data_IF_337851340513
#
_entry.id   IF_337851340513
#
_cell.length_a   1.000
_cell.length_b   1.000
_cell.length_c   1.000
_cell.angle_alpha   90.00
_cell.angle_beta   90.00
_cell.angle_gamma   90.00
#
_symmetry.space_group_name_H-M   'P 1'
#
loop_
_entity.id
_entity.type
_entity.pdbx_description
1 polymer ?
#
# COMPACT_ATOMS: atom_id res chain seq x y z
N UNK A 1 77.89 -9.05 -7.77
CA UNK A 1 76.66 -8.51 -8.04
C UNK A 1 75.77 -10.10 -7.80
N UNK A 2 75.13 -9.45 -7.40
CA UNK A 2 74.44 -10.78 -6.67
C UNK A 2 72.74 -10.64 -7.05
N UNK A 3 72.65 -11.58 -8.28
CA UNK A 3 70.67 -11.48 -8.72
C UNK A 3 69.72 -11.72 -7.76
N UNK A 4 69.06 -10.83 -7.83
CA UNK A 4 67.56 -11.22 -7.18
C UNK A 4 66.58 -12.00 -7.95
N UNK A 5 66.37 -13.42 -7.11
CA UNK A 5 65.24 -13.97 -8.25
C UNK A 5 63.54 -13.96 -7.70
N UNK A 6 63.53 -13.29 -8.03
CA UNK A 6 61.57 -13.19 -8.09
C UNK A 6 61.02 -14.26 -8.12
N UNK A 7 60.64 -15.00 -7.24
CA UNK A 7 59.90 -15.90 -7.45
C UNK A 7 58.17 -15.71 -7.49
N UNK A 8 57.77 -15.86 -8.94
CA UNK A 8 55.72 -15.52 -9.31
C UNK A 8 55.40 -17.29 -8.27
N UNK A 9 54.97 -16.40 -7.37
CA UNK A 9 53.75 -17.78 -6.71
C UNK A 9 52.25 -17.78 -7.68
N UNK A 10 51.97 -18.12 -8.33
CA UNK A 10 50.97 -18.58 -9.16
C UNK A 10 49.65 -18.89 -8.18
N UNK A 11 48.65 -18.43 -7.78
CA UNK A 11 47.37 -18.43 -6.95
C UNK A 11 46.24 -19.53 -8.00
N UNK A 12 46.31 -21.28 -8.10
CA UNK A 12 45.58 -21.59 -9.05
C UNK A 12 43.67 -21.37 -8.52
N UNK A 13 43.10 -20.02 -8.79
CA UNK A 13 41.87 -20.57 -8.69
C UNK A 13 41.23 -21.40 -8.97
N UNK A 14 40.66 -22.57 -8.20
CA UNK A 14 39.93 -23.59 -8.42
C UNK A 14 38.63 -22.61 -8.18
N UNK A 15 37.79 -22.57 -9.59
CA UNK A 15 37.01 -22.14 -9.66
C UNK A 15 35.93 -23.47 -9.77
N UNK A 16 35.22 -23.15 -8.15
CA UNK A 16 33.62 -23.98 -7.98
C UNK A 16 32.93 -23.68 -8.82
N UNK A 17 32.75 -24.49 -9.93
CA UNK A 17 31.50 -24.43 -10.77
C UNK A 17 30.37 -24.53 -9.91
N UNK A 18 29.44 -23.85 -9.56
CA UNK A 18 28.25 -23.98 -8.81
C UNK A 18 27.60 -23.98 -10.05
N UNK A 19 26.70 -24.92 -10.14
CA UNK A 19 25.51 -25.42 -10.90
C UNK A 19 24.72 -24.10 -10.86
N UNK A 20 24.45 -23.34 -11.90
CA UNK A 20 23.31 -22.46 -12.02
C UNK A 20 21.81 -23.26 -11.70
N UNK A 21 21.45 -23.48 -10.66
CA UNK A 21 20.38 -23.33 -10.12
C UNK A 21 19.86 -22.20 -10.87
N UNK A 22 18.87 -22.65 -11.82
CA UNK A 22 17.56 -22.00 -12.14
C UNK A 22 17.04 -21.29 -11.27
N UNK A 23 16.58 -20.15 -10.46
CA UNK A 23 16.19 -19.83 -9.62
C UNK A 23 14.47 -19.52 -10.50
N UNK A 24 14.13 -20.80 -10.44
CA UNK A 24 12.31 -20.46 -10.08
C UNK A 24 12.33 -18.97 -9.70
N UNK A 25 11.51 -17.94 -10.46
CA UNK A 25 11.43 -17.28 -9.59
C UNK A 25 10.50 -17.07 -8.49
N UNK A 26 10.89 -17.07 -7.08
CA UNK A 26 9.78 -16.97 -5.98
C UNK A 26 8.31 -16.85 -6.88
N UNK A 27 7.49 -18.15 -6.97
CA UNK A 27 6.15 -18.08 -7.00
C UNK A 27 5.79 -16.33 -6.31
N UNK A 28 4.62 -15.92 -7.17
CA UNK A 28 4.15 -14.31 -6.56
C UNK A 28 3.45 -14.82 -5.55
N UNK A 29 3.79 -14.84 -4.51
CA UNK A 29 2.84 -16.08 -3.06
C UNK A 29 2.39 -14.73 -2.57
N UNK A 30 2.59 -12.89 -2.84
CA UNK A 30 2.02 -11.92 -1.80
C UNK A 30 2.26 -12.31 -0.25
N UNK A 31 1.64 -11.40 0.62
CA UNK A 31 1.26 -11.67 1.61
C UNK A 31 0.41 -12.82 2.40
N UNK A 32 -0.47 -13.49 1.18
CA UNK A 32 -1.10 -14.74 2.10
C UNK A 32 -0.54 -16.06 1.50
N UNK A 33 0.80 -15.98 0.95
CA UNK A 33 1.36 -17.27 0.93
C UNK A 33 0.45 -18.45 -0.27
N UNK A 34 1.75 -19.00 -0.66
CA UNK A 34 1.07 -19.97 -1.83
C UNK A 34 0.25 -20.86 -1.09
N UNK A 35 -0.47 -21.09 0.03
CA UNK A 35 -1.05 -21.99 0.43
C UNK A 35 -2.79 -21.55 0.41
N UNK A 36 -3.28 -22.46 -0.88
CA UNK A 36 -4.74 -22.63 -0.75
C UNK A 36 -5.54 -22.09 -0.22
N UNK A 37 -5.30 -20.96 0.38
CA UNK A 37 -6.73 -20.09 0.68
C UNK A 37 -7.40 -19.47 -0.53
N UNK A 38 -8.78 -19.52 -0.27
CA UNK A 38 -9.69 -19.05 -1.14
C UNK A 38 -9.54 -17.53 -1.07
N UNK A 39 -9.42 -17.12 -2.38
CA UNK A 39 -8.85 -15.42 -2.31
C UNK A 39 -10.19 -15.11 -1.73
N UNK A 40 -10.14 -13.75 -0.60
CA UNK A 40 -10.87 -13.49 -0.22
C UNK A 40 -11.80 -12.31 -0.89
N UNK A 41 -11.54 -12.12 -2.19
CA UNK A 41 -12.00 -11.56 -3.39
C UNK A 41 -13.09 -12.43 -4.19
N UNK A 42 -12.90 -13.98 -3.97
CA UNK A 42 -13.67 -14.61 -5.01
C UNK A 42 -15.19 -14.31 -5.17
N UNK A 43 -15.14 -13.43 -5.71
CA UNK A 43 -16.93 -13.20 -6.11
C UNK A 43 -17.06 -14.55 -6.86
N UNK A 44 -18.01 -15.37 -6.84
CA UNK A 44 -18.74 -16.46 -7.21
C UNK A 44 -20.05 -15.96 -7.73
N UNK A 45 -19.52 -14.94 -9.25
CA UNK A 45 -20.24 -14.25 -10.03
C UNK A 45 -21.17 -15.51 -10.47
N UNK A 46 -22.48 -15.93 -10.20
CA UNK A 46 -23.40 -17.06 -10.77
C UNK A 46 -24.10 -16.10 -11.86
N UNK A 47 -23.53 -15.09 -12.64
CA UNK A 47 -23.77 -14.22 -13.53
C UNK A 47 -22.98 -14.05 -14.85
N UNK A 48 -22.54 -15.02 -15.19
CA UNK A 48 -21.48 -13.93 -16.36
C UNK A 48 -22.05 -12.63 -16.91
N UNK A 49 -22.74 -12.00 -16.89
CA UNK A 49 -22.94 -10.16 -16.77
C UNK A 49 -22.87 -9.42 -16.26
N UNK A 50 -22.00 -9.58 -14.82
CA UNK A 50 -21.34 -8.53 -13.98
C UNK A 50 -19.90 -8.46 -14.33
N UNK A 51 -19.03 -9.74 -14.75
CA UNK A 51 -17.54 -9.85 -15.18
C UNK A 51 -17.44 -9.04 -16.83
N UNK A 52 -18.54 -8.67 -17.37
CA UNK A 52 -18.32 -8.83 -18.38
C UNK A 52 -18.13 -7.32 -19.18
N UNK A 53 -17.60 -6.32 -18.08
CA UNK A 53 -17.98 -5.12 -19.10
C UNK A 53 -16.66 -5.00 -19.43
N UNK A 54 -15.93 -5.42 -19.73
CA UNK A 54 -14.89 -5.21 -21.10
C UNK A 54 -14.72 -6.54 -21.70
N UNK A 55 -15.02 -7.62 -21.67
CA UNK A 55 -15.13 -8.66 -22.54
C UNK A 55 -16.60 -8.49 -23.29
N UNK A 56 -17.82 -8.13 -22.63
CA UNK A 56 -19.01 -8.90 -23.37
C UNK A 56 -20.49 -7.96 -23.71
N UNK A 57 -19.81 -7.02 -23.89
CA UNK A 57 -20.65 -5.82 -24.99
C UNK A 57 -20.95 -6.60 -26.46
N UNK A 58 -20.63 -7.82 -26.29
CA UNK A 58 -20.82 -8.65 -27.85
C UNK A 58 -21.79 -9.64 -28.01
N UNK A 59 -21.95 -9.88 -26.48
CA UNK A 59 -23.36 -10.64 -26.58
C UNK A 59 -24.65 -10.81 -25.32
N UNK A 60 -25.19 -9.90 -26.28
CA UNK A 60 -26.97 -9.41 -26.05
C UNK A 60 -27.50 -10.38 -26.70
N UNK A 61 -27.74 -10.96 -25.68
CA UNK A 61 -28.40 -12.38 -26.20
C UNK A 61 -29.98 -12.10 -26.98
N UNK A 62 -29.49 -12.56 -28.18
CA UNK A 62 -31.13 -13.30 -29.37
C UNK A 62 -31.99 -13.84 -28.76
N UNK A 63 -31.81 -14.43 -27.73
CA UNK A 63 -32.57 -15.56 -26.98
C UNK A 63 -33.13 -15.17 -25.64
N UNK A 64 -33.46 -15.39 -25.27
CA UNK A 64 -34.46 -15.61 -23.12
C UNK A 64 -33.70 -16.86 -22.67
N UNK A 65 -32.85 -17.35 -22.83
CA UNK A 65 -32.18 -18.67 -22.14
C UNK A 65 -31.28 -18.51 -21.62
N UNK A 66 -30.82 -18.13 -20.26
CA UNK A 66 -29.13 -17.98 -19.69
C UNK A 66 -28.54 -18.58 -20.49
N UNK A 67 -27.10 -18.16 -20.97
CA UNK A 67 -26.33 -18.79 -21.62
C UNK A 67 -25.52 -19.57 -20.88
N UNK A 68 -25.43 -20.78 -21.32
CA UNK A 68 -24.42 -21.84 -20.70
C UNK A 68 -22.95 -21.10 -19.73
N UNK A 69 -23.05 -20.79 -18.37
CA UNK A 69 -21.67 -20.27 -17.89
C UNK A 69 -20.51 -21.16 -18.13
N UNK A 70 -19.46 -20.72 -18.77
CA UNK A 70 -18.14 -21.87 -18.93
C UNK A 70 -17.61 -21.64 -18.28
N UNK A 71 -17.67 -20.81 -17.10
CA UNK A 71 -16.46 -20.07 -16.34
C UNK A 71 -16.65 -19.61 -15.11
N UNK A 72 -16.35 -19.16 -13.93
CA UNK A 72 -16.53 -19.03 -12.73
C UNK A 72 -15.24 -17.82 -12.71
N UNK A 73 -15.41 -16.77 -12.22
CA UNK A 73 -14.22 -15.68 -11.96
C UNK A 73 -14.08 -15.15 -10.63
N UNK A 74 -13.19 -14.86 -10.34
CA UNK A 74 -12.53 -14.36 -8.95
C UNK A 74 -11.90 -13.42 -9.31
N UNK A 75 -12.02 -11.94 -9.10
CA UNK A 75 -11.66 -10.78 -8.93
C UNK A 75 -11.00 -10.46 -7.79
N UNK A 76 -9.28 -10.33 -8.04
CA UNK A 76 -8.04 -10.06 -6.62
C UNK A 76 -7.78 -8.40 -7.27
N UNK A 77 -8.22 -7.60 -6.20
CA UNK A 77 -7.67 -6.48 -6.45
C UNK A 77 -6.08 -5.89 -6.38
N UNK A 78 -6.32 -4.76 -7.00
CA UNK A 78 -4.27 -4.88 -7.92
C UNK A 78 -4.10 -4.30 -6.87
N UNK A 79 -3.80 -3.70 -5.37
CA UNK A 79 -3.19 -3.81 -4.35
C UNK A 79 -2.79 -4.97 -3.64
N UNK A 80 -3.93 -5.89 -4.07
CA UNK A 80 -3.49 -7.44 -3.22
C UNK A 80 -2.60 -8.01 -3.77
N UNK A 81 -2.34 -7.82 -4.87
CA UNK A 81 -1.58 -8.10 -5.76
C UNK A 81 -0.17 -7.91 -5.96
N UNK A 82 -0.06 -6.55 -5.97
CA UNK A 82 0.99 -5.61 -5.63
C UNK A 82 1.48 -5.03 -5.13
N UNK A 83 1.28 -5.54 -3.74
CA UNK A 83 1.87 -5.01 -2.36
C UNK A 83 3.58 -5.05 -2.04
N UNK A 84 3.53 -4.32 -2.21
CA UNK A 84 5.28 -4.26 -1.62
C UNK A 84 5.63 -4.72 -0.04
N UNK A 85 6.86 -4.88 -0.20
CA UNK A 85 7.37 -5.64 1.39
C UNK A 85 6.95 -5.00 2.57
N UNK A 86 6.33 -3.55 2.58
CA UNK A 86 6.41 -3.05 3.90
C UNK A 86 4.53 -3.31 3.83
N UNK A 87 4.31 -3.88 2.88
CA UNK A 87 2.37 -3.55 2.54
C UNK A 87 2.14 -2.86 1.89
N UNK A 88 2.55 -1.79 0.81
CA UNK A 88 2.23 -0.36 0.44
C UNK A 88 1.85 -0.79 -0.98
N UNK A 89 0.69 0.22 -1.50
CA UNK A 89 0.62 -0.31 -2.96
C UNK A 89 0.65 1.17 -3.46
N UNK A 90 1.74 1.61 -3.98
CA UNK A 90 2.13 3.13 -4.75
C UNK A 90 1.31 3.78 -5.65
N UNK A 91 1.30 2.68 -7.06
CA UNK A 91 0.57 3.22 -7.84
C UNK A 91 -0.43 2.58 -8.30
N UNK A 92 -1.86 2.37 -8.27
CA UNK A 92 -3.13 2.12 -8.96
C UNK A 92 -3.18 2.53 -10.53
N UNK A 93 -3.56 1.43 -11.21
CA UNK A 93 -4.19 1.96 -12.42
C UNK A 93 -5.00 2.52 -12.42
N UNK A 94 -5.48 4.37 -12.90
CA UNK A 94 -6.47 5.25 -12.97
C UNK A 94 -7.60 4.28 -13.82
N UNK A 95 -8.60 4.02 -13.64
CA UNK A 95 -10.02 3.85 -14.22
C UNK A 95 -11.00 4.41 -15.00
N UNK A 96 -11.42 5.07 -15.61
CA UNK A 96 -12.21 5.70 -16.48
C UNK A 96 -13.78 5.44 -16.11
N UNK A 97 -14.61 5.86 -14.96
CA UNK A 97 -15.79 5.54 -14.77
C UNK A 97 -16.74 7.06 -15.31
N UNK A 98 -17.77 6.15 -15.91
CA UNK A 98 -19.15 6.85 -16.18
C UNK A 98 -19.73 7.40 -15.16
N UNK A 99 -20.70 8.44 -14.88
CA UNK A 99 -21.60 8.66 -14.00
C UNK A 99 -22.58 7.76 -13.20
N UNK A 100 -22.40 7.07 -11.79
CA UNK A 100 -23.32 6.15 -11.94
C UNK A 100 -22.09 4.48 -11.18
N UNK A 101 -20.95 4.58 -12.00
CA UNK A 101 -20.09 3.77 -12.03
C UNK A 101 -19.11 3.47 -11.24
N UNK A 102 -18.37 2.76 -10.72
CA UNK A 102 -17.00 2.59 -9.76
C UNK A 102 -16.59 1.85 -10.23
N UNK A 103 -15.92 2.04 -11.44
CA UNK A 103 -14.60 1.38 -12.02
C UNK A 103 -13.34 1.39 -11.28
N UNK A 104 -12.67 -0.05 -11.23
CA UNK A 104 -11.40 -0.39 -10.10
C UNK A 104 -10.98 -1.03 -11.02
N UNK A 105 -9.63 -1.27 -10.80
CA UNK A 105 -8.53 -2.19 -11.45
C UNK A 105 -8.11 -3.46 -10.94
N UNK A 106 -8.57 -5.10 -11.59
CA UNK A 106 -8.44 -6.10 -10.93
C UNK A 106 -7.38 -6.81 -11.86
N UNK A 107 -6.85 -7.70 -10.93
CA UNK A 107 -6.19 -9.62 -11.51
C UNK A 107 -7.99 -9.88 -11.96
N UNK A 108 -7.93 -10.35 -13.05
CA UNK A 108 -9.21 -11.39 -13.12
C UNK A 108 -8.91 -12.92 -13.02
N UNK A 109 -9.18 -14.14 -12.55
CA UNK A 109 -9.44 -14.96 -12.44
C UNK A 109 -10.33 -16.15 -12.89
N UNK A 110 -9.93 -17.08 -13.89
CA UNK A 110 -11.33 -17.82 -13.62
C UNK A 110 -10.93 -19.05 -13.79
N UNK A 111 -11.86 -20.35 -13.51
CA UNK A 111 -11.25 -21.49 -12.83
C UNK A 111 -13.29 -22.07 -14.37
N UNK A 112 -12.86 -22.94 -15.15
CA UNK A 112 -13.66 -23.90 -16.35
C UNK A 112 -14.96 -24.10 -14.94
N UNK A 113 -16.07 -24.58 -15.61
CA UNK A 113 -17.20 -24.98 -15.10
C UNK A 113 -17.67 -26.25 -15.77
N UNK A 114 -18.03 -27.52 -15.33
CA UNK A 114 -18.67 -28.24 -16.13
C UNK A 114 -19.81 -28.20 -16.76
N UNK A 115 -19.51 -28.30 -17.93
CA UNK A 115 -20.49 -28.70 -19.20
C UNK A 115 -20.40 -29.84 -20.00
N UNK A 116 -22.04 -30.29 -20.44
CA UNK A 116 -22.26 -31.29 -20.98
C UNK A 116 -20.86 -31.71 -21.86
N UNK A 117 -20.75 -32.67 -22.14
CA UNK A 117 -19.65 -33.05 -23.68
C UNK A 117 -19.77 -32.28 -25.04
N UNK A 118 -19.13 -31.77 -25.88
CA UNK A 118 -19.65 -31.05 -27.21
C UNK A 118 -20.26 -30.04 -26.70
N UNK A 119 -20.37 -29.03 -25.69
CA UNK A 119 -20.69 -27.70 -25.48
C UNK A 119 -19.81 -26.80 -25.71
N UNK A 120 -20.26 -25.91 -27.00
CA UNK A 120 -19.28 -24.82 -27.65
C UNK A 120 -19.47 -23.62 -26.83
N UNK A 121 -18.44 -23.19 -26.65
CA UNK A 121 -18.18 -21.92 -25.87
C UNK A 121 -18.69 -20.95 -27.08
N UNK A 122 -19.25 -20.23 -26.67
CA UNK A 122 -18.79 -18.50 -27.19
C UNK A 122 -17.63 -18.29 -28.11
N UNK A 123 -17.17 -17.85 -28.96
CA UNK A 123 -15.75 -17.13 -29.59
C UNK A 123 -15.29 -15.96 -28.56
N UNK A 124 -13.70 -16.02 -28.23
CA UNK A 124 -13.73 -15.63 -27.15
C UNK A 124 -11.87 -14.89 -27.63
N UNK A 125 -12.51 -13.19 -27.73
CA UNK A 125 -11.42 -12.20 -28.82
C UNK A 125 -11.55 -12.90 -29.97
N UNK A 126 -12.49 -13.22 -30.74
CA UNK A 126 -12.35 -13.71 -32.13
C UNK A 126 -11.74 -15.01 -32.08
N UNK A 127 -11.42 -16.11 -31.22
CA UNK A 127 -10.47 -17.50 -31.05
C UNK A 127 -12.19 -18.75 -30.55
N UNK A 128 -12.40 -19.49 -31.33
CA UNK A 128 -13.36 -20.31 -30.66
C UNK A 128 -11.94 -21.06 -30.36
N UNK A 129 -12.81 -21.48 -28.68
CA UNK A 129 -12.40 -22.27 -28.03
C UNK A 129 -12.82 -24.07 -28.61
N UNK A 130 -12.25 -24.89 -28.30
CA UNK A 130 -12.27 -26.24 -28.47
C UNK A 130 -13.54 -26.72 -27.90
N UNK A 131 -14.74 -27.50 -28.28
CA UNK A 131 -15.62 -27.95 -27.21
C UNK A 131 -15.82 -28.56 -25.83
N UNK A 132 -16.72 -28.37 -25.41
CA UNK A 132 -16.36 -28.58 -23.84
C UNK A 132 -15.92 -30.18 -23.24
N UNK A 133 -14.94 -30.65 -22.85
CA UNK A 133 -14.32 -31.92 -22.94
C UNK A 133 -15.94 -32.40 -21.73
N UNK A 134 -15.62 -33.74 -21.44
CA UNK A 134 -16.38 -34.59 -20.31
C UNK A 134 -16.32 -33.83 -19.00
N UNK A 135 -17.13 -33.77 -18.02
CA UNK A 135 -16.68 -33.40 -16.94
C UNK A 135 -15.80 -34.51 -16.01
N UNK A 136 -14.77 -33.98 -15.10
CA UNK A 136 -14.07 -35.45 -14.52
C UNK A 136 -14.88 -35.88 -13.42
N UNK A 137 -14.57 -37.02 -13.37
CA UNK A 137 -15.63 -38.11 -12.36
C UNK A 137 -15.64 -37.09 -11.21
N UNK A 138 -17.08 -37.43 -11.02
CA UNK A 138 -17.62 -37.41 -9.66
C UNK A 138 -17.84 -35.22 -9.72
N UNK A 139 -17.76 -34.45 -10.84
CA UNK A 139 -17.89 -33.31 -11.33
C UNK A 139 -19.27 -33.12 -11.21
N UNK A 140 -20.26 -32.43 -11.01
CA UNK A 140 -21.92 -32.71 -11.64
C UNK A 140 -21.67 -31.44 -12.52
N UNK A 141 -22.35 -31.83 -13.58
CA UNK A 141 -22.40 -29.98 -14.44
C UNK A 141 -22.97 -28.79 -13.92
N UNK A 142 -22.76 -27.46 -14.49
CA UNK A 142 -22.87 -26.44 -13.35
C UNK A 142 -22.31 -26.33 -12.33
N UNK A 143 -21.01 -26.97 -12.62
CA UNK A 143 -19.85 -27.20 -11.06
C UNK A 143 -18.34 -26.21 -11.54
N UNK A 144 -17.82 -25.63 -10.86
CA UNK A 144 -16.67 -25.65 -11.04
C UNK A 144 -15.35 -26.38 -10.89
N UNK A 145 -14.52 -27.01 -11.81
CA UNK A 145 -13.19 -27.46 -11.36
C UNK A 145 -12.26 -26.74 -12.23
N UNK A 146 -10.96 -28.03 -11.72
CA UNK A 146 -9.73 -27.85 -12.32
C UNK A 146 -9.30 -25.92 -11.56
N UNK A 147 -7.84 -26.05 -11.89
CA UNK A 147 -7.33 -25.20 -11.10
C UNK A 147 -8.10 -23.13 -11.61
N UNK A 148 -7.79 -22.47 -10.57
CA UNK A 148 -8.14 -21.06 -10.88
C UNK A 148 -7.20 -20.41 -11.70
N UNK A 149 -6.82 -19.94 -12.96
CA UNK A 149 -5.76 -19.48 -13.48
C UNK A 149 -6.40 -18.03 -13.78
N UNK A 150 -5.31 -17.77 -13.98
CA UNK A 150 -5.34 -16.28 -14.33
C UNK A 150 -5.40 -15.83 -15.71
N UNK A 151 -6.43 -15.00 -16.15
CA UNK A 151 -7.24 -14.64 -17.38
C UNK A 151 -6.75 -13.41 -18.06
N UNK A 152 -7.00 -12.24 -17.47
CA UNK A 152 -7.00 -10.63 -17.95
C UNK A 152 -6.58 -10.05 -16.52
N UNK A 153 -6.19 -8.56 -16.89
CA UNK A 153 -6.18 -7.44 -15.98
C UNK A 153 -7.06 -6.10 -16.23
N UNK A 154 -7.61 -5.52 -15.52
CA UNK A 154 -8.80 -4.69 -16.28
C UNK A 154 -9.61 -3.71 -15.30
N UNK A 155 -10.30 -2.65 -15.84
CA UNK A 155 -10.82 -1.91 -14.67
C UNK A 155 -12.24 -2.85 -14.98
N UNK A 156 -12.89 -2.49 -13.75
CA UNK A 156 -13.87 -4.04 -13.71
C UNK A 156 -14.91 -2.66 -12.81
N UNK A 157 -16.51 -2.58 -13.67
CA UNK A 157 -17.57 -1.15 -12.86
C UNK A 157 -17.93 -2.77 -11.51
N UNK A 158 -17.52 -2.19 -10.38
CA UNK A 158 -18.29 -3.41 -9.42
C UNK A 158 -19.28 -2.30 -8.59
N UNK A 159 -19.97 -1.21 -9.37
CA UNK A 159 -20.83 -0.45 -8.66
C UNK A 159 -22.26 -1.57 -7.71
N UNK A 160 -22.39 -2.64 -8.46
CA UNK A 160 -23.94 -3.23 -8.81
C UNK A 160 -23.07 -5.02 -8.27
N UNK A 161 -21.99 -5.12 -8.02
CA UNK A 161 -21.40 -6.42 -7.91
C UNK A 161 -21.22 -6.48 -6.05
N UNK A 162 -21.45 -7.71 -5.51
CA UNK A 162 -21.62 -7.54 -4.06
C UNK A 162 -20.38 -8.40 -3.66
N UNK A 163 -19.10 -7.29 -3.75
CA UNK A 163 -17.98 -7.78 -3.67
C UNK A 163 -17.39 -6.87 -2.07
N UNK A 164 -16.36 -7.51 -1.63
CA UNK A 164 -16.26 -6.95 -0.25
C UNK A 164 -15.00 -5.35 -0.95
N UNK A 165 -15.49 -4.61 -0.42
CA UNK A 165 -14.48 -3.23 -0.18
C UNK A 165 -12.72 -3.60 -0.69
N UNK A 166 -12.37 -3.22 -2.04
CA UNK A 166 -11.09 -3.22 -2.48
C UNK A 166 -10.45 -2.26 -1.85
N UNK A 167 -8.62 -2.78 -1.39
CA UNK A 167 -8.20 -1.41 -0.65
C UNK A 167 -7.80 -0.51 -1.68
N UNK A 168 -8.13 0.12 -2.70
CA UNK A 168 -8.48 1.39 -3.73
C UNK A 168 -9.90 1.73 -3.19
N UNK A 169 -10.69 1.28 -3.27
CA UNK A 169 -12.10 1.50 -2.70
C UNK A 169 -11.70 2.20 -1.50
N UNK A 170 -11.52 1.61 -0.58
CA UNK A 170 -11.09 2.10 1.43
C UNK A 170 -10.82 3.59 1.05
N UNK A 171 -9.40 3.55 0.33
CA UNK A 171 -8.28 4.69 -0.14
C UNK A 171 -9.06 5.65 -0.10
N UNK A 172 -10.28 5.81 -1.33
CA UNK A 172 -11.21 7.50 -1.17
C UNK A 172 -11.83 7.94 -0.38
N UNK A 173 -11.87 6.57 0.85
CA UNK A 173 -12.52 7.32 1.87
C UNK A 173 -11.26 7.70 2.97
N UNK A 174 -10.31 6.90 3.12
CA UNK A 174 -9.09 7.17 4.36
C UNK A 174 -8.89 8.82 4.06
N UNK A 175 -8.36 8.64 2.44
CA UNK A 175 -8.12 10.39 1.88
C UNK A 175 -9.20 11.38 2.57
N UNK A 176 -10.40 11.05 2.70
CA UNK A 176 -11.91 12.20 3.19
C UNK A 176 -11.99 11.80 4.85
N UNK A 177 -11.19 11.11 5.35
CA UNK A 177 -11.15 11.05 6.89
C UNK A 177 -10.40 12.34 7.47
N UNK A 178 -11.07 12.84 8.60
CA UNK A 178 -11.04 14.33 9.32
C UNK A 178 -9.09 13.91 9.84
N UNK A 179 -8.24 13.64 9.73
CA UNK A 179 -7.35 13.52 9.99
C UNK A 179 -6.58 14.87 10.65
N UNK A 180 -6.14 14.78 11.76
CA UNK A 180 -5.73 15.39 12.31
C UNK A 180 -4.31 16.49 12.44
N UNK A 181 -3.82 17.66 12.17
CA UNK A 181 -2.71 18.23 12.03
C UNK A 181 -2.21 18.38 13.06
N UNK A 182 -1.47 17.54 13.70
CA UNK A 182 -0.62 17.34 14.68
C UNK A 182 0.08 18.98 15.36
N UNK A 183 0.09 19.19 16.63
CA UNK A 183 0.76 19.77 17.20
C UNK A 183 1.84 19.51 17.83
N UNK A 184 3.27 20.26 18.25
CA UNK A 184 4.29 19.92 18.69
C UNK A 184 5.01 20.83 19.94
N UNK A 185 5.28 19.72 21.03
CA UNK A 185 6.17 20.85 21.79
C UNK A 185 7.82 20.58 21.92
N UNK A 186 8.57 21.43 22.81
CA UNK A 186 9.59 21.83 22.45
C UNK A 186 9.95 22.30 23.39
N UNK A 187 11.78 21.85 23.59
CA UNK A 187 12.12 22.11 24.91
C UNK A 187 13.75 22.29 24.81
N UNK A 188 14.60 23.29 25.50
CA UNK A 188 13.41 24.21 26.53
C UNK A 188 12.28 25.08 26.10
N UNK A 189 11.36 25.05 26.76
CA UNK A 189 10.04 25.94 26.90
C UNK A 189 10.13 27.03 26.83
N UNK A 190 8.95 28.34 26.09
CA UNK A 190 9.68 29.57 25.46
C UNK A 190 10.93 30.10 24.85
N UNK A 191 11.58 29.21 25.28
CA UNK A 191 12.68 30.28 24.54
C UNK A 191 14.07 29.49 24.69
N UNK A 192 14.74 29.28 22.96
CA UNK A 192 15.56 28.81 22.80
C UNK A 192 16.58 29.50 22.54
N UNK A 193 18.46 28.58 22.59
CA UNK A 193 19.32 29.25 23.07
C UNK A 193 20.42 29.11 21.62
N UNK A 194 20.92 30.04 20.64
CA UNK A 194 22.01 30.00 19.97
C UNK A 194 23.03 28.97 20.40
N UNK A 195 23.06 27.69 19.16
CA UNK A 195 24.05 26.84 19.68
C UNK A 195 23.83 25.81 20.61
N UNK A 196 22.48 25.71 21.08
CA UNK A 196 21.75 24.14 22.04
C UNK A 196 21.06 23.70 21.04
N UNK A 197 20.79 22.61 21.26
CA UNK A 197 19.93 21.62 20.69
C UNK A 197 18.81 22.15 21.26
N UNK A 198 17.78 22.28 20.62
CA UNK A 198 16.35 22.67 20.99
C UNK A 198 15.88 21.04 20.48
N UNK A 199 14.88 20.21 21.93
CA UNK A 199 14.21 19.15 21.60
C UNK A 199 12.67 19.30 21.19
N UNK A 200 12.39 18.69 19.72
CA UNK A 200 11.25 18.24 19.40
C UNK A 200 10.50 17.03 19.83
N UNK A 201 8.53 17.17 19.75
CA UNK A 201 8.39 16.29 20.19
C UNK A 201 6.96 16.39 20.05
N UNK A 202 6.43 15.62 19.87
CA UNK A 202 4.37 15.36 20.08
C UNK A 202 3.94 14.17 20.88
N UNK A 203 3.18 14.85 21.24
CA UNK A 203 2.37 14.13 23.03
C UNK A 203 0.99 13.71 22.57
N UNK A 204 0.61 14.51 21.22
CA UNK A 204 -0.77 13.96 20.21
C UNK A 204 -0.81 12.49 20.15
N UNK A 205 -2.27 12.18 19.96
CA UNK A 205 -2.21 11.15 19.17
C UNK A 205 -2.01 10.46 17.67
N UNK A 206 -0.90 9.63 17.45
CA UNK A 206 -0.51 9.58 16.54
C UNK A 206 -0.63 8.06 15.82
N UNK A 207 -2.52 8.08 16.05
CA UNK A 207 -3.12 6.48 15.57
C UNK A 207 -4.79 7.15 15.74
N UNK A 208 -5.20 6.52 14.98
CA UNK A 208 -6.51 6.55 14.91
C UNK A 208 -7.62 5.47 14.13
N UNK A 209 -8.61 6.04 14.48
CA UNK A 209 -10.02 4.43 14.24
C UNK A 209 -10.81 5.18 13.78
N UNK A 210 -11.50 4.91 12.40
CA UNK A 210 -12.45 5.03 11.93
C UNK A 210 -13.61 3.95 11.70
N UNK A 211 -14.68 4.36 11.50
CA UNK A 211 -16.15 2.94 10.72
C UNK A 211 -16.50 3.86 10.20
N UNK A 212 -16.47 3.58 8.86
CA UNK A 212 -17.40 3.69 7.55
C UNK A 212 -18.43 2.55 7.19
N UNK A 213 -19.26 3.41 6.12
CA UNK A 213 -20.16 2.18 5.69
C UNK A 213 -19.75 2.24 3.97
N UNK A 214 -18.94 1.35 3.53
CA UNK A 214 -19.18 1.23 1.76
C UNK A 214 -19.93 -0.27 1.26
N UNK A 215 -21.31 0.49 0.75
CA UNK A 215 -22.27 -0.06 0.35
C UNK A 215 -22.41 -1.37 1.03
N UNK A 216 -22.84 -0.80 2.31
CA UNK A 216 -23.59 -2.07 3.37
C UNK A 216 -22.55 -2.58 3.64
N UNK A 217 -21.43 -2.91 3.87
CA UNK A 217 -20.13 -3.22 4.35
C UNK A 217 -19.70 -2.00 5.57
N UNK A 218 -19.52 -2.72 6.88
CA UNK A 218 -18.94 -2.07 7.77
C UNK A 218 -17.39 -2.25 7.67
N UNK A 219 -16.79 -0.93 7.37
CA UNK A 219 -15.44 -1.03 7.20
C UNK A 219 -14.44 -0.35 8.16
N UNK A 220 -13.50 -1.26 9.24
CA UNK A 220 -12.64 -0.04 9.97
C UNK A 220 -11.66 0.14 9.62
N UNK A 221 -11.02 1.10 9.42
CA UNK A 221 -9.54 2.20 9.04
C UNK A 221 -9.16 2.43 10.37
N UNK A 222 -7.91 1.80 10.49
CA UNK A 222 -6.93 2.08 11.55
C UNK A 222 -5.97 3.43 10.51
N UNK A 223 -5.79 4.32 11.08
CA UNK A 223 -4.58 5.21 10.97
C UNK A 223 -3.50 5.10 11.36
N UNK A 224 -2.47 5.43 11.00
CA UNK A 224 -0.76 5.87 11.41
C UNK A 224 -0.37 6.55 11.18
N UNK A 225 0.32 7.58 11.89
CA UNK A 225 1.53 8.33 11.61
C UNK A 225 2.93 7.39 11.02
N UNK A 226 3.13 7.29 10.00
CA UNK A 226 5.02 6.69 9.29
C UNK A 226 5.93 7.77 9.42
N UNK A 227 5.14 8.83 9.15
CA UNK A 227 6.40 9.92 8.89
C UNK A 227 6.34 11.37 9.79
N UNK A 228 7.25 12.19 10.25
CA UNK A 228 7.17 13.33 10.78
C UNK A 228 8.56 14.45 10.30
N UNK A 229 8.06 15.44 9.87
CA UNK A 229 9.10 16.48 9.16
C UNK A 229 8.22 17.52 10.12
N UNK A 230 9.49 17.43 10.77
CA UNK A 230 9.68 18.64 11.58
C UNK A 230 10.59 20.10 10.86
N UNK A 231 9.53 21.25 10.36
CA UNK A 231 9.73 21.96 9.77
C UNK A 231 10.05 23.22 10.96
N UNK A 232 11.67 23.42 11.16
CA UNK A 232 12.26 24.35 12.41
C UNK A 232 11.56 25.62 12.28
N UNK A 233 11.46 26.22 10.84
CA UNK A 233 11.75 27.83 10.45
C UNK A 233 13.04 28.43 10.51
N UNK A 234 13.77 27.47 10.07
CA UNK A 234 15.38 27.86 10.00
C UNK A 234 15.85 26.99 8.19
N UNK A 235 15.20 28.33 7.45
CA UNK A 235 15.87 28.06 6.30
C UNK A 235 16.98 28.11 5.99
N UNK A 236 17.92 28.81 7.07
CA UNK A 236 19.59 28.44 6.90
C UNK A 236 19.99 27.61 7.03
N UNK A 237 19.29 26.76 7.33
CA UNK A 237 19.97 25.56 8.00
C UNK A 237 21.06 24.51 7.40
N UNK A 238 22.17 24.16 7.76
CA UNK A 238 23.43 23.27 6.72
C UNK A 238 22.05 21.86 6.76
N UNK A 239 21.25 21.12 7.88
CA UNK A 239 20.38 19.70 7.33
C UNK A 239 19.22 20.34 6.29
N UNK A 240 19.40 21.46 5.97
CA UNK A 240 17.61 21.85 5.43
C UNK A 240 16.71 22.27 6.08
N UNK A 241 15.31 22.50 5.49
CA UNK A 241 14.54 22.86 5.57
C UNK A 241 13.39 22.50 7.32
N UNK A 242 13.62 21.17 6.96
CA UNK A 242 13.23 20.31 8.09
C UNK A 242 14.39 19.61 8.81
N UNK A 243 13.92 18.66 9.90
CA UNK A 243 14.13 17.13 10.29
C UNK A 243 13.25 16.45 10.31
N UNK A 244 13.71 14.76 9.80
CA UNK A 244 13.04 14.00 9.51
C UNK A 244 13.17 12.89 10.42
N UNK A 245 11.75 12.21 11.02
CA UNK A 245 11.95 11.07 11.62
C UNK A 245 10.63 10.41 11.42
N UNK A 246 10.96 8.92 11.99
CA UNK A 246 10.20 8.19 12.28
C UNK A 246 8.89 7.85 13.43
N UNK A 247 9.37 8.61 14.15
CA UNK A 247 9.16 8.44 15.59
C UNK A 247 8.45 10.28 16.17
N UNK A 248 8.03 10.30 16.44
CA UNK A 248 6.78 11.26 17.37
C UNK A 248 8.24 12.31 17.89
N UNK A 249 9.25 11.97 18.19
CA UNK A 249 10.25 12.51 19.50
C UNK A 249 9.42 12.31 20.87
N UNK A 250 10.70 12.58 22.25
CA UNK A 250 10.48 12.65 22.88
C UNK A 250 10.79 13.82 23.74
N UNK A 251 10.92 14.04 24.68
CA UNK A 251 10.92 15.20 25.88
C UNK A 251 12.39 14.55 26.36
N UNK A 252 12.97 15.63 27.27
CA UNK A 252 14.28 14.86 27.51
C UNK A 252 13.76 14.05 28.59
N UNK A 253 14.78 12.81 29.24
CA UNK A 253 15.92 13.11 28.88
C UNK A 253 16.31 11.81 27.66
N UNK A 254 14.94 11.48 27.32
CA UNK A 254 14.67 10.23 25.60
C UNK A 254 14.46 11.16 24.31
N UNK A 255 14.92 12.18 24.15
CA UNK A 255 15.12 13.00 23.15
C UNK A 255 15.54 12.12 21.96
N UNK A 256 15.03 12.13 20.78
CA UNK A 256 14.89 11.59 19.42
C UNK A 256 15.26 12.62 18.33
N UNK A 257 14.59 13.67 18.09
CA UNK A 257 14.91 14.36 17.19
C UNK A 257 15.08 16.15 18.01
N UNK A 258 16.25 16.99 17.32
CA UNK A 258 16.75 17.63 18.17
C UNK A 258 16.99 18.47 16.80
N UNK A 259 17.46 20.07 16.95
CA UNK A 259 17.53 20.69 15.68
C UNK A 259 18.36 21.83 16.49
N UNK A 260 19.61 22.77 15.88
CA UNK A 260 20.53 23.29 16.38
C UNK A 260 20.45 24.96 15.69
N UNK A 261 19.76 25.75 16.43
CA UNK A 261 19.77 27.17 15.78
C UNK A 261 21.51 28.12 15.78
N UNK A 262 21.75 28.67 14.77
CA UNK A 262 22.97 29.35 14.65
C UNK A 262 22.81 30.31 14.78
N UNK A 263 21.61 30.88 15.03
CA UNK A 263 21.38 32.51 14.99
C UNK A 263 20.21 32.73 15.99
N UNK A 264 20.44 34.16 16.47
CA UNK A 264 18.97 34.78 17.17
C UNK A 264 18.07 35.03 16.15
N UNK A 265 16.51 34.82 16.45
CA UNK A 265 15.77 35.23 15.71
C UNK A 265 14.17 34.18 16.20
N UNK A 266 13.27 34.88 15.73
CA UNK A 266 12.07 33.88 15.96
C UNK A 266 11.88 33.14 14.42
N UNK A 267 11.44 32.01 14.84
CA UNK A 267 11.43 31.08 13.67
C UNK A 267 10.48 30.31 13.60
N UNK A 268 9.43 29.77 12.77
CA UNK A 268 7.73 29.72 12.46
C UNK A 268 7.84 28.26 12.06
N UNK A 269 7.80 27.65 13.62
CA UNK A 269 7.92 26.46 13.37
C UNK A 269 6.59 25.48 13.19
N UNK A 270 6.73 23.95 12.36
CA UNK A 270 5.64 23.44 12.48
C UNK A 270 5.52 21.76 12.23
N UNK A 271 4.89 21.13 12.55
CA UNK A 271 5.02 19.17 12.20
C UNK A 271 4.36 19.05 11.20
N UNK A 272 5.12 18.74 10.05
CA UNK A 272 3.94 17.98 8.76
C UNK A 272 3.94 16.05 9.37
N UNK A 273 2.90 15.80 9.06
CA UNK A 273 2.94 14.14 9.10
C UNK A 273 2.66 13.65 8.08
N UNK A 274 2.57 12.60 8.02
CA UNK A 274 2.31 12.06 6.94
C UNK A 274 1.40 10.10 7.24
N UNK A 275 0.55 10.36 7.09
CA UNK A 275 -0.31 9.08 7.61
C UNK A 275 -0.89 8.45 6.71
N UNK A 276 -0.54 6.84 7.18
CA UNK A 276 -1.00 5.70 6.31
C UNK A 276 -2.15 4.84 6.82
N UNK A 277 -2.70 3.71 6.16
CA UNK A 277 -3.59 3.02 6.92
C UNK A 277 -3.56 1.78 6.55
N UNK A 278 -4.60 0.95 7.42
CA UNK A 278 -4.81 -0.59 7.20
C UNK A 278 -6.26 -0.51 7.47
N UNK A 279 -6.96 -1.23 6.67
CA UNK A 279 -8.27 -1.74 7.00
C UNK A 279 -9.20 -3.11 7.38
N UNK A 280 -9.99 -3.47 7.80
CA UNK A 280 -10.71 -4.85 8.30
C UNK A 280 -12.04 -4.71 7.97
N UNK A 281 -12.98 -5.12 7.51
CA UNK A 281 -14.20 -5.56 7.52
C UNK A 281 -14.37 -6.93 7.63
N UNK A 282 -15.99 -7.46 8.73
CA UNK A 282 -16.73 -8.42 8.82
C UNK A 282 -15.65 -9.65 9.30
N UNK A 283 -14.19 -9.19 9.97
CA UNK A 283 -13.12 -9.78 10.61
C UNK A 283 -12.51 -10.38 9.52
N UNK A 284 -11.90 -10.13 8.37
CA UNK A 284 -11.06 -10.48 7.58
C UNK A 284 -10.11 -8.84 7.40
N UNK A 285 -8.96 -9.32 6.82
CA UNK A 285 -8.09 -8.57 7.33
C UNK A 285 -6.76 -8.74 8.27
N UNK A 286 -6.09 -7.23 8.46
CA UNK A 286 -5.67 -6.13 8.46
C UNK A 286 -5.44 -6.10 6.80
N UNK A 287 -6.02 -5.42 5.80
CA UNK A 287 -5.49 -5.24 4.87
C UNK A 287 -4.48 -3.70 4.87
N UNK A 288 -3.68 -3.43 3.97
CA UNK A 288 -3.01 -2.02 3.41
C UNK A 288 -3.79 -1.54 2.72
N UNK A 289 -3.60 0.18 2.84
CA UNK A 289 -4.74 0.82 2.18
C UNK A 289 -3.82 1.87 1.17
N UNK A 290 -3.69 1.71 -0.03
CA UNK A 290 -2.77 2.26 -0.89
C UNK A 290 -2.60 4.10 -1.04
N UNK A 291 -1.81 4.45 -0.86
CA UNK A 291 -1.79 6.06 -0.59
C UNK A 291 -0.94 6.20 0.72
N UNK A 292 -1.27 7.78 0.75
CA UNK A 292 -1.09 8.63 2.29
C UNK A 292 -1.65 9.71 2.01
N UNK A 293 -1.94 10.26 3.13
CA UNK A 293 -2.46 11.49 3.85
C UNK A 293 -1.28 12.50 4.23
N UNK A 294 -1.07 13.55 3.80
CA UNK A 294 0.05 14.77 4.20
C UNK A 294 -1.09 15.41 5.15
N UNK A 295 -1.24 15.62 6.47
CA UNK A 295 -1.31 16.97 6.99
C UNK A 295 -0.78 17.72 7.92
N UNK A 296 -0.76 19.27 8.26
CA UNK A 296 0.25 20.09 8.58
C UNK A 296 -0.04 20.40 9.84
N UNK A 297 0.83 20.86 11.07
CA UNK A 297 0.23 21.21 12.29
C UNK A 297 0.20 22.51 12.02
N UNK A 298 -0.23 23.67 13.50
CA UNK A 298 -0.87 24.57 14.00
C UNK A 298 0.97 25.14 13.92
N UNK A 299 1.31 26.33 13.04
CA UNK A 299 2.36 26.98 13.38
C UNK A 299 3.05 27.37 14.84
N UNK A 300 3.67 27.45 15.17
CA UNK A 300 4.53 27.80 16.43
C UNK A 300 5.38 28.55 16.03
N UNK A 301 6.21 29.99 16.76
CA UNK A 301 7.15 30.34 16.61
C UNK A 301 8.14 30.46 18.26
N UNK A 302 9.21 30.13 17.50
CA UNK A 302 10.14 29.73 18.44
C UNK A 302 11.33 30.86 18.47
N UNK A 303 11.34 31.50 19.67
CA UNK A 303 12.49 32.98 19.98
C UNK A 303 13.79 32.13 20.06
N UNK A 304 14.76 32.39 19.30
CA UNK A 304 15.94 32.32 19.91
C UNK A 304 16.77 33.07 20.21
N UNK A 305 17.47 32.94 21.51
CA UNK A 305 18.54 34.30 22.13
C UNK A 305 19.88 33.81 22.03
N UNK A 306 20.72 34.67 22.50
CA UNK A 306 22.23 34.39 22.35
C UNK A 306 22.35 34.40 24.19
N UNK A 307 23.34 33.77 24.70
CA UNK A 307 23.32 33.93 25.82
C UNK A 307 24.93 34.52 26.15
N UNK A 308 24.85 35.89 26.71
CA UNK A 308 25.81 36.17 27.25
C UNK A 308 26.78 35.75 28.78
N UNK A 309 27.97 35.49 28.71
CA UNK A 309 27.90 35.55 30.46
C UNK A 309 28.34 36.23 30.97
N UNK A 310 27.87 37.13 32.22
CA UNK A 310 27.80 38.02 32.94
C UNK A 310 29.29 37.22 34.39
N UNK A 311 30.21 38.15 33.81
CA UNK A 311 31.17 38.03 35.13
C UNK A 311 30.36 38.72 36.15
N UNK A 312 30.55 38.06 37.24
CA UNK A 312 29.64 38.65 38.70
C UNK A 312 31.23 38.62 39.75
N UNK A 313 30.90 39.48 40.44
CA UNK A 313 32.61 39.50 41.48
C UNK A 313 32.21 38.31 42.50
N UNK A 314 33.11 37.15 42.82
CA UNK A 314 32.47 36.55 43.89
C UNK A 314 32.56 37.50 45.45
N UNK A 315 32.63 38.42 45.34
CA UNK A 315 33.06 38.88 46.57
C UNK A 315 31.80 40.24 46.99
N UNK A 316 31.27 40.35 45.73
CA UNK A 316 29.68 41.10 45.91
C UNK A 316 28.52 40.63 47.14
#
# INVERSE_FOLDING_TARGET
MRGLRLALVAFAFLGCLVPNALAVPPEDCGRYGCEEEPFPYAATSTTAEHVNVLAYKVFSATNNAPAPQFYTFALVPYCVKNEDQAGRCETVPSCDAAAGQLNLYYYIYRQRVAQPEGTIAPPEYGKNEPPAPAPPSGVAIGQPYGEMVFWLEGCVDVSTLDLPPSPEEVATYFQALPLPGLGFGFQPPDLGLVNLPEIFFTLEPTTGTYVVDIRGYSVTIYTGVSQFFWHTGDTAAPEGEYVYSEDPGAPYPNQTVTHTYLQRGTYPAYLQTVWVSTYTYEGNGPYAVPGSVVTIGPTQNIDVVEAHPVLTDPYD
#
